data_IF_360873931144
#
_entry.id   IF_360873931144
#
_cell.length_a   1.000
_cell.length_b   1.000
_cell.length_c   1.000
_cell.angle_alpha   90.00
_cell.angle_beta   90.00
_cell.angle_gamma   90.00
#
_symmetry.space_group_name_H-M   'P 1'
#
loop_
_entity.id
_entity.type
_entity.pdbx_description
1 polymer ?
#
# COMPACT_ATOMS: atom_id res chain seq x y z
N UNK A 1 -3.24 9.59 20.69
CA UNK A 1 -2.76 8.17 21.77
C UNK A 1 -3.25 8.63 23.10
N UNK A 2 -2.41 9.28 23.41
CA UNK A 2 -2.51 10.10 25.20
C UNK A 2 -3.74 10.61 25.47
N UNK A 3 -4.32 11.34 24.40
CA UNK A 3 -5.67 12.42 24.28
C UNK A 3 -6.84 11.32 24.49
N UNK A 4 -6.48 10.43 23.69
CA UNK A 4 -7.69 9.50 23.15
C UNK A 4 -7.87 7.97 23.59
N UNK A 5 -7.00 8.00 24.63
CA UNK A 5 -7.17 6.49 25.78
C UNK A 5 -6.05 5.66 25.27
N UNK A 6 -5.51 5.78 23.98
CA UNK A 6 -4.83 4.42 23.43
C UNK A 6 -3.47 4.47 23.70
N UNK A 7 -3.21 3.53 23.85
CA UNK A 7 -1.63 3.11 24.08
C UNK A 7 -1.00 3.23 22.93
N UNK A 8 0.51 4.28 22.83
CA UNK A 8 1.25 4.26 21.70
C UNK A 8 2.23 2.67 22.14
N UNK A 9 2.47 2.31 20.94
CA UNK A 9 3.35 1.05 21.22
C UNK A 9 4.98 1.48 20.62
N UNK A 10 5.05 3.14 20.72
CA UNK A 10 6.34 3.33 20.09
C UNK A 10 5.99 5.19 20.33
N UNK A 11 6.91 5.69 21.12
CA UNK A 11 6.53 7.56 20.40
C UNK A 11 8.48 6.94 20.12
N UNK A 12 8.43 7.51 18.62
CA UNK A 12 10.08 7.68 17.97
C UNK A 12 11.01 8.10 18.07
N UNK A 13 10.58 9.45 18.59
CA UNK A 13 11.79 9.89 18.84
C UNK A 13 12.49 9.32 20.12
N UNK A 14 12.03 9.15 21.23
CA UNK A 14 12.29 8.74 22.54
C UNK A 14 12.82 7.14 22.29
N UNK A 15 12.22 6.61 21.80
CA UNK A 15 12.36 4.96 21.88
C UNK A 15 13.67 4.94 20.57
N UNK A 16 13.80 6.10 19.89
CA UNK A 16 14.86 5.40 19.05
C UNK A 16 16.35 5.76 20.18
N UNK A 17 16.28 7.36 20.63
CA UNK A 17 17.57 7.02 21.46
C UNK A 17 18.02 6.19 22.68
N UNK A 18 16.57 5.58 23.01
CA UNK A 18 17.10 4.31 23.85
C UNK A 18 17.54 2.95 23.52
N UNK A 19 17.26 2.77 22.54
CA UNK A 19 17.48 1.71 21.42
C UNK A 19 19.21 1.98 20.96
N UNK A 20 19.98 3.15 20.21
CA UNK A 20 20.98 3.65 19.77
C UNK A 20 22.12 2.97 21.10
N UNK A 21 21.57 3.45 22.48
CA UNK A 21 21.88 3.35 23.31
C UNK A 21 22.09 2.02 23.98
N UNK A 22 21.07 0.95 23.32
CA UNK A 22 21.61 -0.13 23.76
C UNK A 22 20.21 -0.23 25.38
N UNK A 23 19.68 0.51 25.29
CA UNK A 23 18.52 0.78 26.75
C UNK A 23 17.43 0.30 26.51
N UNK A 24 16.77 -0.11 25.35
CA UNK A 24 15.76 -0.92 25.13
C UNK A 24 15.75 -1.83 23.76
N UNK A 25 15.17 -2.23 24.06
CA UNK A 25 14.92 -3.56 22.68
C UNK A 25 13.76 -3.37 21.86
N UNK A 26 13.80 -3.42 20.68
CA UNK A 26 12.96 -3.32 19.79
C UNK A 26 12.05 -4.74 18.95
N UNK A 27 12.80 -5.60 19.21
CA UNK A 27 12.26 -7.46 19.31
C UNK A 27 10.85 -7.57 18.89
N UNK A 28 10.47 -7.38 20.23
CA UNK A 28 8.73 -7.26 20.49
C UNK A 28 8.04 -6.53 19.36
N UNK A 29 8.54 -5.53 19.30
CA UNK A 29 7.74 -4.64 18.16
C UNK A 29 8.16 -4.75 16.94
N UNK A 30 9.33 -5.30 16.49
CA UNK A 30 9.48 -5.74 15.28
C UNK A 30 8.73 -7.15 14.72
N UNK A 31 8.27 -8.08 15.89
CA UNK A 31 7.92 -9.20 15.94
C UNK A 31 6.49 -8.67 15.60
N UNK A 32 5.77 -8.04 16.54
CA UNK A 32 4.38 -7.45 16.43
C UNK A 32 4.36 -6.95 14.40
N UNK A 33 5.23 -6.46 14.37
CA UNK A 33 5.12 -5.70 12.52
C UNK A 33 4.97 -6.87 11.87
N UNK A 34 6.20 -7.80 11.79
CA UNK A 34 6.35 -8.88 10.64
C UNK A 34 5.10 -9.66 10.79
N UNK A 35 3.92 -9.89 11.76
CA UNK A 35 2.54 -10.01 11.86
C UNK A 35 1.88 -9.71 11.65
N UNK A 36 1.67 -8.19 10.87
CA UNK A 36 0.61 -7.39 10.76
C UNK A 36 -0.11 -6.62 12.01
N UNK A 37 1.04 -6.60 13.02
CA UNK A 37 0.29 -6.03 14.43
C UNK A 37 1.27 -4.76 14.62
N UNK A 38 0.76 -3.24 15.04
CA UNK A 38 -0.41 -3.31 15.09
C UNK A 38 -1.54 -3.31 13.88
N UNK A 39 -2.92 -3.22 14.28
CA UNK A 39 -3.86 -3.22 12.62
C UNK A 39 -4.04 -2.24 12.18
N UNK A 40 -2.92 -0.69 12.58
CA UNK A 40 -3.38 0.71 12.33
C UNK A 40 -1.68 0.92 12.80
N UNK A 41 -0.70 1.79 11.83
CA UNK A 41 0.41 2.33 12.16
C UNK A 41 -0.26 4.22 11.98
N UNK A 42 -0.04 4.67 12.66
CA UNK A 42 -0.12 6.62 12.10
C UNK A 42 1.03 7.23 12.14
N UNK A 43 1.88 7.79 11.63
CA UNK A 43 2.53 8.50 11.03
C UNK A 43 3.05 9.87 10.91
N UNK A 44 3.79 10.92 11.64
CA UNK A 44 3.23 12.30 11.20
C UNK A 44 4.51 12.40 9.67
N UNK A 45 5.25 11.30 9.57
CA UNK A 45 6.69 11.31 9.03
C UNK A 45 6.61 10.24 8.98
N UNK A 46 6.60 9.62 7.67
CA UNK A 46 8.54 8.32 7.57
C UNK A 46 9.67 8.71 7.39
N UNK A 47 10.22 8.60 8.32
CA UNK A 47 11.83 9.09 8.22
C UNK A 47 12.60 9.26 9.23
N UNK A 48 13.44 9.99 9.22
CA UNK A 48 15.06 9.78 10.15
C UNK A 48 14.91 9.06 11.58
N UNK A 49 13.70 9.35 12.20
CA UNK A 49 13.47 8.95 13.54
C UNK A 49 13.02 7.57 13.69
N UNK A 50 12.48 6.96 13.32
CA UNK A 50 12.32 5.26 13.00
C UNK A 50 13.42 4.46 12.49
N UNK A 51 13.62 3.49 13.73
CA UNK A 51 14.57 2.31 13.50
C UNK A 51 14.62 2.08 11.51
N UNK A 52 15.67 1.49 10.95
CA UNK A 52 15.50 1.26 9.43
C UNK A 52 14.96 -0.43 9.27
N UNK A 53 14.73 -1.19 10.37
CA UNK A 53 13.95 -2.49 10.92
C UNK A 53 12.78 -2.00 10.78
N UNK A 54 12.24 -0.88 11.60
CA UNK A 54 10.36 -0.66 11.26
C UNK A 54 10.02 -0.10 10.24
N UNK A 55 11.32 1.03 9.34
CA UNK A 55 11.12 1.49 8.25
C UNK A 55 10.60 0.06 6.91
N UNK A 56 11.65 -0.96 7.23
CA UNK A 56 11.71 -2.32 6.35
C UNK A 56 9.76 -3.02 6.26
N UNK A 57 9.64 -2.86 7.73
CA UNK A 57 8.51 -3.62 7.66
C UNK A 57 7.69 -2.71 7.48
N UNK A 58 7.27 -1.83 7.91
CA UNK A 58 6.08 -0.65 7.14
C UNK A 58 6.03 -0.82 5.57
N UNK A 59 7.21 -0.90 4.86
CA UNK A 59 7.60 -0.54 3.36
C UNK A 59 6.84 -1.85 3.10
N UNK A 60 6.84 -2.84 3.37
CA UNK A 60 6.65 -4.32 3.04
C UNK A 60 5.39 -5.26 3.46
N UNK A 61 5.27 -5.29 4.40
CA UNK A 61 4.17 -6.27 5.59
C UNK A 61 2.63 -4.50 5.62
N UNK A 62 2.87 -3.74 5.47
CA UNK A 62 1.97 -2.95 5.28
C UNK A 62 2.42 -1.82 4.27
N UNK A 63 0.87 -1.57 4.18
CA UNK A 63 0.64 -0.28 2.73
C UNK A 63 0.28 0.75 3.26
N UNK A 64 -0.18 1.74 2.38
CA UNK A 64 -0.71 3.25 2.96
C UNK A 64 -1.87 3.63 2.56
N UNK A 65 -2.81 3.63 3.50
CA UNK A 65 -4.28 3.64 3.40
C UNK A 65 -4.78 5.30 3.77
N UNK A 66 -3.80 5.82 2.48
CA UNK A 66 -3.71 7.51 2.41
C UNK A 66 -3.49 8.18 4.03
N UNK A 67 -3.82 9.15 4.01
CA UNK A 67 -3.45 10.37 4.86
C UNK A 67 -4.65 11.12 5.48
N UNK A 68 -4.49 11.39 6.76
CA UNK A 68 -5.64 12.26 7.35
C UNK A 68 -5.27 13.44 7.94
N UNK A 69 -5.26 14.59 7.25
CA UNK A 69 -4.60 15.93 7.74
C UNK A 69 -3.15 15.84 7.33
N UNK A 70 -2.20 16.28 8.45
CA UNK A 70 -1.10 15.94 8.29
C UNK A 70 -0.50 14.04 8.56
N UNK A 71 -1.05 13.58 9.10
CA UNK A 71 -1.13 12.18 9.64
C UNK A 71 -1.27 10.86 8.31
N UNK A 72 0.08 10.30 7.94
CA UNK A 72 -0.24 9.18 7.18
C UNK A 72 -0.54 8.17 7.64
N UNK A 73 -1.46 6.97 7.22
CA UNK A 73 -2.02 5.85 7.64
C UNK A 73 -1.52 4.56 7.19
N UNK A 74 -0.83 4.11 8.01
CA UNK A 74 -0.18 2.44 7.16
C UNK A 74 -0.77 1.29 8.03
N UNK A 75 -1.73 0.35 7.15
CA UNK A 75 -2.20 -0.89 7.61
C UNK A 75 -1.57 -2.22 7.03
N UNK A 76 -1.99 -3.17 7.69
CA UNK A 76 -1.08 -4.28 7.37
C UNK A 76 -2.02 -4.56 5.62
N UNK A 77 -1.25 -5.21 4.96
CA UNK A 77 -1.71 -5.63 4.11
C UNK A 77 -2.56 -6.99 4.00
N UNK A 78 -3.98 -7.23 3.66
CA UNK A 78 -4.59 -8.21 4.02
C UNK A 78 -4.13 -9.71 2.95
N UNK A 79 -3.97 -11.03 3.59
CA UNK A 79 -3.13 -11.91 2.36
C UNK A 79 -4.18 -12.97 2.76
N UNK A 80 -5.74 -12.43 3.12
CA UNK A 80 -6.81 -13.79 3.12
C UNK A 80 -6.30 -14.50 4.30
N UNK A 81 -7.28 -15.80 3.99
CA UNK A 81 -7.13 -16.75 5.26
C UNK A 81 -5.90 -17.63 5.20
N UNK A 82 -5.76 -18.13 6.10
CA UNK A 82 -4.07 -18.66 6.30
C UNK A 82 -4.34 -20.02 6.10
N UNK A 83 -3.55 -21.17 5.58
CA UNK A 83 -3.30 -22.31 5.31
C UNK A 83 -2.41 -22.89 5.74
N UNK A 84 -2.80 -23.78 6.78
CA UNK A 84 -1.81 -24.70 7.59
C UNK A 84 -1.08 -25.91 6.61
N UNK A 85 0.49 -25.65 7.18
CA UNK A 85 1.24 -26.53 6.49
C UNK A 85 1.31 -27.71 8.08
N UNK A 86 0.41 -28.97 7.87
CA UNK A 86 0.71 -29.88 8.78
C UNK A 86 1.57 -31.69 8.69
N UNK A 87 2.84 -31.94 8.86
CA UNK A 87 3.96 -30.73 9.61
C UNK A 87 4.27 -29.79 8.95
N UNK A 88 4.73 -28.75 9.62
CA UNK A 88 5.79 -27.86 8.99
C UNK A 88 6.89 -28.52 8.01
N UNK A 89 7.22 -27.52 6.97
CA UNK A 89 7.85 -28.29 5.80
C UNK A 89 9.26 -27.30 5.68
N UNK A 90 10.28 -28.38 6.05
CA UNK A 90 11.86 -27.41 6.63
C UNK A 90 12.52 -27.43 5.05
N UNK A 91 12.20 -25.71 5.14
CA UNK A 91 12.68 -25.24 3.66
C UNK A 91 14.28 -24.99 3.55
N UNK A 92 14.78 -25.23 4.65
CA UNK A 92 16.39 -24.86 4.52
C UNK A 92 17.42 -23.93 5.86
N UNK A 93 18.52 -24.31 6.23
CA UNK A 93 18.87 -23.43 7.01
C UNK A 93 18.43 -23.27 8.60
N UNK A 94 17.44 -24.50 8.81
CA UNK A 94 16.91 -24.31 9.98
C UNK A 94 15.57 -23.67 10.24
N UNK A 95 15.28 -23.46 9.41
CA UNK A 95 13.86 -23.09 9.19
C UNK A 95 12.67 -23.83 8.60
N UNK A 96 11.75 -23.99 9.34
CA UNK A 96 10.65 -24.36 8.31
C UNK A 96 9.37 -23.61 8.02
N UNK A 97 8.53 -24.20 6.96
CA UNK A 97 7.23 -23.18 6.96
C UNK A 97 5.82 -24.21 7.19
N UNK A 98 5.19 -23.28 8.32
CA UNK A 98 4.32 -23.79 8.75
C UNK A 98 2.84 -23.23 8.29
N UNK A 99 3.01 -22.33 7.50
CA UNK A 99 1.90 -21.57 6.87
C UNK A 99 1.79 -20.96 5.69
N UNK A 100 0.78 -20.30 5.06
CA UNK A 100 0.75 -19.62 3.90
C UNK A 100 -0.21 -19.20 3.46
N UNK A 101 -0.53 -17.68 3.24
CA UNK A 101 -1.28 -17.28 2.58
C UNK A 101 -1.70 -16.14 1.25
N UNK A 102 -2.37 -16.01 0.86
CA UNK A 102 -2.43 -15.62 -0.78
C UNK A 102 -3.78 -14.74 -0.60
N UNK A 103 -3.66 -13.36 -1.22
CA UNK A 103 -4.53 -12.35 -1.45
C UNK A 103 -5.63 -12.89 -2.40
N UNK A 104 -6.94 -13.18 -2.05
CA UNK A 104 -7.73 -13.01 -3.36
C UNK A 104 -7.71 -12.11 -4.23
N UNK A 105 -7.50 -12.27 -5.59
CA UNK A 105 -7.63 -11.75 -6.81
C UNK A 105 -9.06 -10.88 -6.36
N UNK A 106 -9.17 -9.99 -7.56
CA UNK A 106 -10.00 -9.42 -7.30
C UNK A 106 -11.06 -10.11 -8.70
N UNK A 107 -11.34 -10.30 -9.49
CA UNK A 107 -11.78 -11.31 -10.22
C UNK A 107 -12.31 -12.56 -9.55
N UNK A 108 -12.87 -13.80 -10.06
CA UNK A 108 -12.53 -15.02 -10.03
C UNK A 108 -10.89 -15.95 -10.22
N UNK A 109 -10.11 -15.13 -10.59
CA UNK A 109 -9.15 -15.85 -10.54
C UNK A 109 -8.33 -14.64 -11.41
N UNK A 110 -7.04 -15.14 -10.86
CA UNK A 110 -5.99 -13.67 -11.33
C UNK A 110 -5.91 -13.37 -12.79
N UNK A 111 -5.83 -11.98 -13.09
CA UNK A 111 -5.22 -11.35 -14.12
C UNK A 111 -4.00 -11.23 -14.90
N UNK A 112 -3.48 -11.04 -15.89
CA UNK A 112 -2.27 -11.07 -16.19
C UNK A 112 -2.10 -9.29 -16.33
N UNK A 113 -0.65 -8.94 -15.69
CA UNK A 113 -0.44 -7.45 -14.79
C UNK A 113 -0.96 -7.82 -13.59
N UNK A 114 -1.81 -8.37 -12.68
CA UNK A 114 -2.31 -8.28 -11.07
C UNK A 114 -1.30 -8.39 -10.04
N UNK A 115 -1.00 -8.26 -9.26
CA UNK A 115 0.33 -8.56 -8.00
C UNK A 115 -0.53 -9.52 -7.24
N UNK A 116 0.44 -10.66 -7.56
CA UNK A 116 0.56 -11.91 -6.62
C UNK A 116 0.70 -11.29 -5.12
N UNK A 117 0.15 -11.55 -3.97
CA UNK A 117 0.68 -11.04 -2.66
C UNK A 117 0.63 -12.42 -1.51
N UNK A 118 2.00 -13.05 -1.02
CA UNK A 118 1.57 -14.43 -0.88
C UNK A 118 2.25 -13.91 0.47
N UNK A 119 1.68 -13.88 1.88
CA UNK A 119 2.52 -14.64 3.10
C UNK A 119 2.82 -15.52 3.34
N UNK A 120 4.01 -15.56 4.32
CA UNK A 120 4.63 -17.05 4.37
C UNK A 120 5.21 -17.27 5.87
N UNK A 121 4.27 -18.29 6.71
CA UNK A 121 4.45 -18.29 8.26
C UNK A 121 5.59 -19.09 8.16
N UNK A 122 7.06 -18.60 9.00
CA UNK A 122 7.79 -19.21 8.62
C UNK A 122 8.01 -19.73 10.77
N UNK A 123 8.74 -20.60 11.17
CA UNK A 123 9.28 -20.95 12.42
C UNK A 123 10.78 -21.47 11.90
N UNK A 124 11.55 -20.60 13.26
CA UNK A 124 13.34 -21.31 13.72
C UNK A 124 12.91 -21.87 14.66
N UNK A 125 13.82 -23.39 13.95
CA UNK A 125 14.21 -24.11 15.21
C UNK A 125 15.75 -23.95 15.57
N UNK A 126 16.26 -24.90 16.25
CA UNK A 126 17.42 -24.76 17.40
C UNK A 126 18.85 -24.83 16.64
N UNK A 127 18.49 -24.82 15.30
CA UNK A 127 20.08 -24.98 14.33
C UNK A 127 19.57 -23.93 13.08
N UNK A 128 18.85 -22.56 13.65
CA UNK A 128 18.40 -21.55 12.62
C UNK A 128 20.18 -20.86 12.35
N UNK A 129 20.07 -20.47 11.45
CA UNK A 129 21.15 -20.21 11.03
C UNK A 129 21.21 -18.38 11.46
N UNK A 130 23.05 -18.09 11.46
CA UNK A 130 23.07 -16.45 11.91
C UNK A 130 23.22 -15.58 10.82
N UNK A 131 23.05 -16.39 9.43
CA UNK A 131 23.60 -15.61 8.03
C UNK A 131 22.39 -14.80 7.76
N UNK A 132 22.67 -13.97 6.75
CA UNK A 132 21.43 -12.90 5.87
C UNK A 132 21.11 -14.56 4.97
N UNK A 133 19.75 -14.33 4.85
CA UNK A 133 18.47 -15.36 3.93
C UNK A 133 18.24 -14.30 3.04
N UNK A 134 17.71 -14.78 1.71
CA UNK A 134 16.54 -14.35 0.71
C UNK A 134 15.53 -15.27 1.02
N UNK A 135 14.45 -15.38 0.66
CA UNK A 135 13.32 -15.88 0.31
C UNK A 135 12.91 -15.82 -1.12
N UNK A 136 12.90 -16.81 -1.84
CA UNK A 136 12.51 -16.44 -3.27
C UNK A 136 10.98 -16.97 -3.13
N UNK A 137 10.13 -16.49 -4.00
CA UNK A 137 8.95 -16.59 -4.71
C UNK A 137 9.15 -17.06 -5.99
N UNK A 138 8.78 -18.11 -6.30
CA UNK A 138 9.24 -18.45 -8.16
C UNK A 138 7.20 -18.68 -8.66
N UNK A 139 6.56 -17.94 -9.64
CA UNK A 139 5.86 -18.46 -10.12
C UNK A 139 6.38 -19.17 -11.34
N UNK A 140 6.05 -20.76 -11.34
CA UNK A 140 6.27 -22.08 -12.64
C UNK A 140 4.86 -23.02 -13.46
N UNK A 141 5.28 -23.15 -14.59
CA UNK A 141 4.53 -23.36 -15.21
C UNK A 141 4.25 -24.88 -14.68
N UNK A 142 2.56 -25.51 -15.52
CA UNK A 142 2.22 -26.63 -14.61
C UNK A 142 3.12 -27.69 -15.18
N UNK A 143 4.12 -27.87 -15.69
CA UNK A 143 5.64 -28.82 -15.60
C UNK A 143 6.62 -28.85 -14.54
N UNK A 144 6.26 -27.30 -13.88
CA UNK A 144 7.23 -27.23 -12.73
C UNK A 144 8.38 -26.08 -13.21
N UNK A 145 8.57 -25.79 -14.93
CA UNK A 145 9.62 -24.94 -14.83
C UNK A 145 9.48 -23.32 -14.72
N UNK A 146 10.44 -22.70 -13.95
CA UNK A 146 10.66 -21.80 -13.55
C UNK A 146 10.04 -20.21 -14.49
N UNK A 147 8.89 -19.41 -14.50
CA UNK A 147 8.41 -18.31 -15.33
C UNK A 147 9.30 -16.89 -15.13
N UNK A 148 9.42 -16.65 -13.23
CA UNK A 148 9.39 -15.81 -12.68
C UNK A 148 9.73 -15.65 -11.59
N UNK A 149 10.39 -15.21 -11.50
CA UNK A 149 11.13 -14.83 -9.66
C UNK A 149 11.03 -13.56 -8.72
N UNK A 150 10.75 -13.25 -7.78
CA UNK A 150 11.19 -12.36 -6.85
C UNK A 150 12.13 -12.75 -5.60
N UNK A 151 12.94 -12.11 -5.45
CA UNK A 151 13.72 -12.34 -4.36
C UNK A 151 13.61 -11.02 -3.34
N UNK A 152 13.60 -11.36 -2.01
CA UNK A 152 13.45 -10.74 -0.79
C UNK A 152 14.42 -11.06 0.56
N UNK A 153 14.97 -10.29 1.26
CA UNK A 153 15.68 -10.79 2.35
C UNK A 153 14.64 -11.24 3.20
N UNK A 154 15.06 -12.28 4.28
CA UNK A 154 13.88 -12.60 4.99
C UNK A 154 13.42 -12.20 6.05
N UNK A 155 12.03 -11.70 6.05
CA UNK A 155 11.69 -10.45 6.94
C UNK A 155 12.35 -9.04 6.91
N UNK A 156 12.55 -8.49 5.55
CA UNK A 156 13.25 -7.88 5.20
C UNK A 156 14.65 -7.11 5.45
N UNK A 157 15.45 -8.34 6.37
CA UNK A 157 16.38 -7.75 7.29
C UNK A 157 16.37 -7.01 8.59
N UNK A 158 15.20 -7.08 9.01
CA UNK A 158 14.36 -6.28 10.23
C UNK A 158 14.28 -7.28 11.54
N UNK A 159 14.17 -8.57 11.14
CA UNK A 159 14.57 -9.63 12.37
C UNK A 159 14.73 -10.62 12.20
N UNK A 160 15.98 -10.79 12.37
CA UNK A 160 16.94 -12.06 11.82
C UNK A 160 16.65 -13.41 12.86
N UNK A 161 16.25 -15.29 12.14
CA UNK A 161 15.76 -15.93 13.39
C UNK A 161 15.81 -16.36 14.36
N UNK A 162 17.22 -16.10 14.58
CA UNK A 162 17.63 -16.10 15.91
C UNK A 162 17.29 -15.58 16.62
N UNK A 163 16.15 -14.07 16.61
CA UNK A 163 15.67 -13.74 17.67
C UNK A 163 14.18 -13.72 17.58
N UNK A 164 13.71 -14.91 16.90
CA UNK A 164 12.38 -15.09 16.77
C UNK A 164 11.82 -15.13 18.50
N UNK A 165 10.78 -15.52 18.86
CA UNK A 165 10.75 -16.17 19.98
C UNK A 165 10.53 -17.53 20.08
N UNK A 166 10.59 -18.43 20.95
CA UNK A 166 10.95 -20.18 20.94
C UNK A 166 9.67 -20.58 20.39
N UNK A 167 9.17 -21.05 19.02
CA UNK A 167 8.49 -21.68 18.48
C UNK A 167 7.16 -20.92 17.96
N UNK A 168 7.47 -19.75 18.27
CA UNK A 168 6.66 -18.55 16.94
C UNK A 168 6.84 -18.44 15.42
N UNK A 169 5.53 -18.40 15.56
CA UNK A 169 5.59 -17.91 13.61
C UNK A 169 6.13 -16.22 13.30
N UNK A 170 6.69 -16.20 12.52
CA UNK A 170 7.00 -14.89 11.85
C UNK A 170 6.55 -14.79 10.41
N UNK A 171 5.56 -14.04 10.08
CA UNK A 171 5.22 -13.78 8.55
C UNK A 171 6.48 -12.67 7.78
N UNK A 172 6.19 -13.10 6.61
CA UNK A 172 7.14 -12.70 5.26
C UNK A 172 5.89 -12.78 4.09
N UNK A 173 5.58 -11.34 4.15
CA UNK A 173 5.24 -11.06 2.47
C UNK A 173 6.16 -11.09 1.64
N UNK A 174 5.56 -12.05 0.62
CA UNK A 174 6.00 -11.62 -0.74
C UNK A 174 5.25 -11.28 -1.82
N UNK A 175 5.66 -10.43 -2.93
CA UNK A 175 5.27 -9.90 -3.83
C UNK A 175 5.72 -9.68 -5.23
N UNK A 176 4.42 -10.52 -6.33
CA UNK A 176 5.02 -10.85 -7.63
C UNK A 176 4.28 -10.11 -8.55
N UNK A 177 4.71 -9.55 -9.46
CA UNK A 177 3.63 -8.97 -10.81
C UNK A 177 3.81 -10.20 -11.61
N UNK A 178 2.52 -10.46 -11.98
CA UNK A 178 2.22 -10.86 -12.94
C UNK A 178 2.52 -10.43 -14.40
N UNK A 179 3.54 -11.15 -15.35
CA UNK A 179 3.91 -10.73 -16.48
C UNK A 179 2.35 -10.33 -17.63
N UNK A 180 1.96 -9.01 -17.81
CA UNK A 180 1.08 -8.50 -18.77
C UNK A 180 0.69 -9.73 -19.90
N UNK A 181 1.28 -10.44 -20.16
CA UNK A 181 1.23 -11.55 -21.91
C UNK A 181 0.87 -12.93 -20.95
N UNK A 182 1.15 -13.26 -19.74
CA UNK A 182 1.24 -13.60 -18.92
C UNK A 182 -0.29 -14.83 -19.48
N UNK A 183 0.24 -16.09 -20.11
CA UNK A 183 -1.03 -17.13 -21.41
C UNK A 183 -2.30 -16.94 -19.92
N UNK A 184 -3.60 -17.62 -20.51
CA UNK A 184 -4.54 -17.95 -19.36
C UNK A 184 -4.32 -19.62 -19.22
N UNK A 185 -4.28 -19.91 -17.79
CA UNK A 185 -3.86 -21.74 -17.60
C UNK A 185 -3.75 -21.15 -15.88
N UNK A 186 -3.20 -22.49 -15.36
CA UNK A 186 -2.78 -22.70 -14.32
C UNK A 186 -1.06 -22.58 -13.64
N UNK A 187 -0.48 -21.85 -13.14
CA UNK A 187 0.04 -22.43 -12.79
C UNK A 187 0.41 -22.86 -11.05
N UNK A 188 1.64 -23.21 -11.37
CA UNK A 188 2.28 -23.58 -9.69
C UNK A 188 2.78 -22.06 -9.25
N UNK A 189 3.00 -21.88 -7.67
CA UNK A 189 3.38 -21.03 -6.77
C UNK A 189 4.71 -21.65 -5.82
N UNK A 190 5.96 -21.59 -6.51
CA UNK A 190 6.83 -22.36 -5.24
C UNK A 190 7.59 -21.04 -4.19
N UNK A 191 7.93 -21.75 -3.68
CA UNK A 191 9.30 -20.77 -2.48
C UNK A 191 10.43 -21.81 -2.45
N UNK A 192 11.48 -20.58 -1.77
CA UNK A 192 12.94 -21.18 -1.63
C UNK A 192 13.57 -20.24 -0.85
N UNK A 193 14.83 -20.50 -0.92
CA UNK A 193 15.64 -19.75 0.43
C UNK A 193 17.05 -19.80 -0.38
N UNK A 194 17.51 -18.30 -0.32
CA UNK A 194 19.13 -18.21 -0.60
C UNK A 194 19.96 -17.64 0.72
N UNK A 195 21.16 -18.03 0.68
CA UNK A 195 21.81 -17.95 1.38
C UNK A 195 23.60 -17.10 0.58
N UNK A 196 23.90 -15.66 0.54
CA UNK A 196 25.17 -15.28 -0.23
C UNK A 196 24.44 -15.23 -1.63
N UNK A 197 23.12 -15.27 -2.55
CA UNK A 197 23.23 -15.72 -3.51
C UNK A 197 22.70 -16.73 -4.28
N UNK A 198 23.04 -17.76 -3.42
CA UNK A 198 23.15 -19.22 -3.78
C UNK A 198 21.43 -19.87 -3.32
N UNK A 199 20.98 -20.31 -4.25
CA UNK A 199 20.44 -21.61 -3.64
C UNK A 199 20.41 -22.32 -2.33
N UNK A 200 19.48 -22.42 -1.34
CA UNK A 200 19.31 -23.47 -0.53
C UNK A 200 18.78 -24.62 -0.62
N UNK A 201 19.04 -25.53 -1.53
CA UNK A 201 18.31 -26.57 -1.72
C UNK A 201 16.88 -26.27 -2.70
N UNK A 202 15.68 -27.31 -2.84
CA UNK A 202 15.21 -26.79 -3.94
C UNK A 202 13.92 -25.69 -3.30
N UNK A 203 13.05 -25.60 -4.77
CA UNK A 203 11.97 -24.94 -4.19
C UNK A 203 10.96 -25.86 -3.82
N UNK A 204 9.74 -25.38 -3.20
CA UNK A 204 8.97 -26.22 -2.80
C UNK A 204 7.28 -25.31 -3.28
N UNK A 205 6.89 -26.41 -4.56
CA UNK A 205 5.18 -25.81 -4.46
C UNK A 205 4.54 -25.54 -3.38
N UNK A 206 4.19 -24.37 -3.00
CA UNK A 206 3.42 -24.20 -1.86
C UNK A 206 1.87 -24.21 -2.17
N UNK A 207 1.41 -23.70 -3.31
CA UNK A 207 0.35 -23.67 -3.89
C UNK A 207 -0.01 -23.67 -5.72
N UNK A 208 -1.24 -23.82 -6.47
CA UNK A 208 -1.19 -23.40 -7.64
C UNK A 208 -2.59 -22.10 -7.52
N UNK A 209 -1.77 -21.01 -9.06
CA UNK A 209 -3.01 -20.07 -9.29
C UNK A 209 -3.68 -20.10 -10.41
N UNK A 210 -4.61 -19.96 -10.82
CA UNK A 210 -5.52 -19.92 -12.06
C UNK A 210 -5.40 -17.82 -12.65
N UNK A 211 -5.28 -17.95 -13.70
CA UNK A 211 -4.77 -16.72 -14.44
C UNK A 211 -5.82 -16.91 -15.52
N UNK A 212 -6.72 -16.05 -15.42
CA UNK A 212 -7.65 -15.67 -16.75
C UNK A 212 -7.74 -14.43 -17.68
N UNK A 213 -8.25 -14.53 -18.90
CA UNK A 213 -7.90 -13.24 -19.36
C UNK A 213 -8.59 -11.68 -18.82
N UNK A 214 -7.90 -10.84 -19.31
CA UNK A 214 -7.49 -9.88 -18.57
C UNK A 214 -8.75 -8.84 -18.87
N UNK A 215 -9.15 -8.37 -17.49
CA UNK A 215 -10.36 -7.32 -17.75
C UNK A 215 -10.00 -6.10 -17.00
N UNK A 216 -9.26 -6.00 -16.91
CA UNK A 216 -8.44 -4.60 -16.70
C UNK A 216 -7.36 -4.27 -17.72
N UNK A 217 -6.59 -3.17 -17.18
CA UNK A 217 -5.56 -2.38 -18.11
C UNK A 217 -4.58 -2.22 -17.42
N UNK A 218 -3.20 -2.57 -18.34
CA UNK A 218 -2.07 -2.03 -17.48
C UNK A 218 -1.82 -0.47 -18.30
N UNK A 219 -0.87 0.34 -17.67
CA UNK A 219 -0.67 1.35 -17.89
C UNK A 219 0.78 1.75 -17.78
N UNK A 220 1.14 1.44 -19.07
CA UNK A 220 2.97 1.59 -19.22
C UNK A 220 3.31 2.91 -19.02
N UNK A 221 2.93 4.09 -18.98
CA UNK A 221 3.51 5.67 -17.90
C UNK A 221 3.46 5.17 -16.76
N UNK A 222 3.32 4.53 -16.11
CA UNK A 222 2.93 4.21 -14.58
C UNK A 222 3.78 3.08 -13.99
N UNK A 223 3.87 2.07 -15.40
CA UNK A 223 4.00 0.74 -14.87
C UNK A 223 3.38 -0.25 -13.73
N UNK A 224 1.54 0.62 -13.85
CA UNK A 224 0.70 0.28 -13.14
C UNK A 224 -0.19 -0.85 -13.80
N UNK A 225 -1.14 -1.91 -13.38
CA UNK A 225 -2.64 -2.59 -13.74
C UNK A 225 -3.16 -2.30 -12.90
N UNK A 226 -4.21 -1.68 -13.60
CA UNK A 226 -5.93 -1.30 -13.25
C UNK A 226 -6.70 -2.45 -13.21
N UNK A 227 -7.37 -3.22 -12.27
CA UNK A 227 -8.26 -4.15 -12.52
C UNK A 227 -9.88 -4.13 -12.86
N UNK A 228 -10.54 -5.23 -13.66
CA UNK A 228 -11.54 -4.71 -14.40
C UNK A 228 -12.23 -3.65 -13.41
N UNK A 229 -12.68 -3.97 -12.21
CA UNK A 229 -13.99 -3.73 -11.78
C UNK A 229 -13.40 -1.86 -11.47
N UNK A 230 -11.75 -2.10 -10.81
CA UNK A 230 -11.61 -0.51 -10.46
C UNK A 230 -11.88 0.33 -12.02
N UNK A 231 -10.83 -0.83 -12.77
CA UNK A 231 -10.92 0.22 -14.49
C UNK A 231 -12.16 1.08 -14.71
N UNK A 232 -13.33 -0.09 -14.60
CA UNK A 232 -14.77 0.73 -15.13
C UNK A 232 -15.07 1.75 -13.98
N UNK A 233 -14.81 1.68 -13.24
CA UNK A 233 -15.24 2.65 -12.52
C UNK A 233 -14.52 4.10 -12.14
N UNK A 234 -13.10 3.64 -12.53
CA UNK A 234 -12.09 4.73 -13.26
C UNK A 234 -12.70 5.41 -14.67
N UNK A 235 -12.91 4.66 -15.52
CA UNK A 235 -13.77 5.40 -17.14
C UNK A 235 -15.32 5.44 -16.85
N UNK A 236 -15.75 5.56 -15.50
CA UNK A 236 -17.04 6.27 -15.51
C UNK A 236 -17.12 7.40 -15.13
N UNK A 237 -16.00 7.35 -13.87
CA UNK A 237 -16.05 8.83 -13.05
C UNK A 237 -15.00 9.53 -14.08
N UNK A 238 -14.57 9.80 -15.02
CA UNK A 238 -14.28 10.46 -15.96
C UNK A 238 -12.93 10.17 -16.44
N UNK A 239 -11.78 8.72 -15.65
CA UNK A 239 -10.87 8.43 -16.28
C UNK A 239 -9.90 9.53 -16.09
N UNK A 240 -8.17 9.56 -17.00
CA UNK A 240 -7.41 10.18 -16.65
C UNK A 240 -8.16 12.04 -16.44
N UNK A 241 -8.73 12.59 -16.84
CA UNK A 241 -8.63 13.82 -16.62
C UNK A 241 -8.88 14.25 -15.28
N UNK A 242 -9.59 13.11 -14.82
CA UNK A 242 -10.67 13.32 -13.28
C UNK A 242 -9.81 12.72 -12.35
N UNK A 243 -9.17 11.31 -12.31
CA UNK A 243 -8.32 10.23 -11.78
C UNK A 243 -7.07 10.39 -11.78
N UNK A 244 -6.49 10.50 -12.77
CA UNK A 244 -5.23 10.78 -13.38
C UNK A 244 -4.68 8.76 -13.25
N UNK A 245 -3.45 8.69 -13.81
CA UNK A 245 -2.51 7.63 -13.92
C UNK A 245 -2.67 6.66 -12.54
N UNK A 246 -2.54 5.88 -12.43
CA UNK A 246 -3.01 4.87 -11.32
C UNK A 246 -0.83 5.04 -10.96
N UNK A 247 -1.22 5.29 -9.63
CA UNK A 247 0.08 5.70 -8.56
C UNK A 247 0.43 4.02 -8.44
N UNK A 248 -0.61 3.44 -7.84
CA UNK A 248 -0.26 1.89 -6.80
C UNK A 248 -1.29 0.84 -7.61
N UNK A 249 -0.18 -0.40 -7.03
CA UNK A 249 -1.63 -1.78 -7.50
C UNK A 249 -2.82 -1.64 -7.08
N UNK A 250 -3.73 -2.14 -7.13
CA UNK A 250 -4.75 -2.28 -6.01
C UNK A 250 -4.81 -3.04 -4.80
N UNK A 251 -4.36 -2.60 -3.55
CA UNK A 251 -3.71 -2.85 -2.53
C UNK A 251 -4.85 -3.30 -1.61
N UNK A 252 -5.02 -4.80 -1.46
CA UNK A 252 -6.00 -5.38 -0.85
C UNK A 252 -5.46 -5.05 1.41
N UNK A 253 -6.58 -4.66 2.03
CA UNK A 253 -7.14 -4.51 3.53
C UNK A 253 -7.95 -5.05 3.85
N UNK A 254 -7.78 -5.16 5.32
CA UNK A 254 -9.25 -5.72 5.59
C UNK A 254 -10.51 -5.16 5.79
N UNK A 255 -10.54 -4.04 5.49
CA UNK A 255 -11.47 -3.28 4.95
C UNK A 255 -12.24 -3.15 3.68
N UNK A 256 -11.32 -3.84 2.32
CA UNK A 256 -11.46 -3.58 1.15
C UNK A 256 -10.16 -3.89 0.40
N UNK A 257 -10.16 -3.19 -1.16
CA UNK A 257 -9.10 -2.87 -1.42
C UNK A 257 -9.18 -1.24 -2.11
N UNK A 258 -7.85 -0.71 -2.40
CA UNK A 258 -7.47 0.70 -2.72
C UNK A 258 -6.42 0.75 -3.77
N UNK A 259 -6.80 1.34 -4.45
CA UNK A 259 -5.58 1.74 -5.66
C UNK A 259 -5.38 3.22 -5.19
N UNK A 260 -4.46 3.78 -5.56
CA UNK A 260 -4.42 5.64 -6.03
C UNK A 260 -4.11 5.73 -7.39
N UNK A 261 -4.28 7.07 -7.68
CA UNK A 261 -3.95 7.78 -9.09
C UNK A 261 -4.08 9.12 -8.85
N UNK A 262 -3.31 9.69 -9.84
CA UNK A 262 -2.26 11.24 -9.55
C UNK A 262 -3.87 11.73 -8.33
N UNK A 263 -4.81 12.20 -8.89
CA UNK A 263 -5.65 12.84 -8.33
C UNK A 263 -6.87 12.30 -7.20
N UNK A 264 -6.94 10.82 -7.39
CA UNK A 264 -7.84 10.58 -6.66
C UNK A 264 -7.54 9.18 -6.13
N UNK A 265 -8.18 8.15 -5.29
CA UNK A 265 -7.90 7.38 -4.83
C UNK A 265 -9.28 6.39 -4.53
N UNK A 266 -9.58 5.31 -5.88
CA UNK A 266 -10.72 4.30 -5.67
C UNK A 266 -10.45 3.16 -4.64
N UNK A 267 -11.61 3.02 -3.48
CA UNK A 267 -11.68 1.58 -2.81
C UNK A 267 -12.38 1.29 -3.35
N UNK A 268 -12.41 -0.64 -3.15
CA UNK A 268 -13.75 -1.34 -3.42
C UNK A 268 -14.00 -1.65 -2.26
N UNK A 269 -15.30 -1.70 -1.71
CA UNK A 269 -15.92 -2.48 -0.68
C UNK A 269 -16.97 -3.10 -1.18
N UNK A 270 -16.84 -4.61 -0.26
CA UNK A 270 -18.66 -5.38 -1.11
C UNK A 270 -18.31 -4.93 -2.72
N UNK A 271 -17.90 -5.37 -3.37
CA UNK A 271 -18.31 -5.20 -4.52
C UNK A 271 -18.48 -3.60 -5.29
N UNK A 272 -18.64 -2.77 -4.60
CA UNK A 272 -18.91 -1.53 -5.04
C UNK A 272 -17.53 -0.82 -4.84
N UNK A 273 -17.34 -0.15 -5.87
CA UNK A 273 -16.12 1.07 -6.19
C UNK A 273 -16.39 2.39 -6.10
N UNK A 274 -16.11 3.36 -5.14
CA UNK A 274 -16.23 4.24 -4.79
C UNK A 274 -14.92 5.37 -4.60
N UNK A 275 -14.67 6.75 -5.02
CA UNK A 275 -13.93 7.45 -4.43
C UNK A 275 -14.12 7.96 -3.54
N UNK A 276 -12.28 7.87 -2.86
CA UNK A 276 -12.19 8.42 -1.56
C UNK A 276 -12.49 10.27 -1.72
N UNK A 277 -13.28 10.67 -0.26
CA UNK A 277 -13.20 12.05 0.05
C UNK A 277 -11.78 12.74 -0.06
N UNK A 278 -11.24 12.61 -0.45
CA UNK A 278 -9.76 13.21 -0.07
C UNK A 278 -9.71 14.76 0.04
N UNK A 279 -10.44 15.37 -0.55
CA UNK A 279 -10.74 16.73 -0.57
C UNK A 279 -10.68 17.31 0.92
N UNK A 280 -11.68 16.15 1.60
CA UNK A 280 -12.41 16.30 3.08
C UNK A 280 -11.20 15.73 3.79
N UNK A 281 -10.50 14.64 3.35
CA UNK A 281 -9.67 14.11 4.64
C UNK A 281 -8.23 15.16 4.73
N UNK A 282 -7.84 15.64 3.13
CA UNK A 282 -6.29 16.37 3.38
C UNK A 282 -6.99 17.63 4.01
N UNK A 283 -7.84 18.16 3.38
CA UNK A 283 -8.56 19.93 4.51
C UNK A 283 -8.35 19.96 5.81
N UNK A 284 -8.28 18.44 6.47
CA UNK A 284 -7.63 18.76 7.74
C UNK A 284 -6.33 18.96 8.04
N UNK A 285 -5.56 19.17 7.58
CA UNK A 285 -4.12 19.89 7.69
C UNK A 285 -4.19 21.21 7.14
N UNK A 286 -4.66 21.53 6.26
CA UNK A 286 -4.77 23.01 6.09
C UNK A 286 -4.84 24.05 6.92
N UNK A 287 -4.04 24.47 6.72
CA UNK A 287 -4.13 25.87 8.18
C UNK A 287 -4.86 27.20 7.88
N UNK A 288 -4.86 27.37 6.34
CA UNK A 288 -5.49 28.89 5.82
C UNK A 288 -6.88 28.23 5.56
N UNK A 289 -8.07 29.35 6.43
CA UNK A 289 -9.37 28.69 6.54
C UNK A 289 -9.99 30.18 6.01
N UNK A 290 -10.82 29.73 4.73
CA UNK A 290 -12.05 30.52 4.31
C UNK A 290 -13.86 30.14 4.13
N UNK A 291 -14.23 30.59 4.87
CA UNK A 291 -15.58 30.56 3.95
C UNK A 291 -16.47 31.28 3.14
N UNK A 292 -15.73 32.26 2.29
CA UNK A 292 -16.10 32.94 1.23
C UNK A 292 -15.62 33.18 -0.06
N UNK A 293 -16.02 33.09 -1.30
CA UNK A 293 -15.39 33.35 -2.20
C UNK A 293 -15.31 34.38 -2.40
N UNK A 294 -13.99 35.30 -3.35
CA UNK A 294 -13.66 36.39 -3.69
C UNK A 294 -14.78 37.52 -4.18
N UNK A 295 -15.69 37.16 -4.47
CA UNK A 295 -17.50 37.74 -4.28
C UNK A 295 -17.68 38.05 -3.13
N UNK A 296 -17.72 37.62 -2.16
CA UNK A 296 -18.07 37.62 -0.94
C UNK A 296 -19.58 36.65 -1.08
N UNK A 297 -19.41 35.85 -1.49
CA UNK A 297 -21.00 34.72 -1.29
C UNK A 297 -19.83 33.43 -0.19
N UNK A 298 -20.66 32.79 0.39
CA UNK A 298 -20.53 32.14 1.40
C UNK A 298 -20.40 30.68 0.92
N UNK A 299 -19.83 30.05 1.90
CA UNK A 299 -19.71 28.08 1.26
C UNK A 299 -21.60 27.78 1.37
N UNK A 300 -21.17 26.21 0.39
CA UNK A 300 -22.67 26.35 -0.18
C UNK A 300 -22.84 26.22 -1.65
N UNK A 301 -21.73 26.24 -2.38
CA UNK A 301 -21.25 26.27 -3.93
C UNK A 301 -20.03 26.46 -4.36
N UNK A 302 -19.60 25.61 -4.97
CA UNK A 302 -17.97 25.75 -6.04
C UNK A 302 -18.25 27.68 -6.12
N UNK A 303 -16.95 28.29 -5.83
CA UNK A 303 -16.83 29.85 -6.13
C UNK A 303 -16.66 30.19 -7.45
N UNK A 304 -17.52 31.09 -7.80
CA UNK A 304 -17.72 31.21 -9.40
C UNK A 304 -16.05 31.41 -10.48
N UNK A 305 -15.05 31.45 -9.69
CA UNK A 305 -13.87 31.57 -10.08
C UNK A 305 -13.61 30.36 -10.57
N UNK A 306 -13.98 29.06 -10.16
CA UNK A 306 -13.98 27.87 -10.74
C UNK A 306 -15.12 27.43 -11.72
N UNK A 307 -15.55 28.24 -12.29
CA UNK A 307 -17.10 27.82 -13.19
C UNK A 307 -16.37 26.54 -14.20
N UNK A 308 -15.09 26.84 -15.10
CA UNK A 308 -14.58 25.81 -15.90
C UNK A 308 -14.68 24.48 -15.20
N UNK A 309 -14.28 24.22 -13.80
CA UNK A 309 -14.29 23.24 -13.68
C UNK A 309 -15.35 22.38 -13.06
N UNK A 310 -16.45 23.78 -12.64
CA UNK A 310 -17.83 23.27 -12.43
C UNK A 310 -18.33 22.61 -13.39
N UNK A 311 -18.46 23.33 -14.28
CA UNK A 311 -18.96 22.46 -15.95
C UNK A 311 -18.67 21.66 -16.12
N UNK A 312 -17.45 21.02 -15.97
CA UNK A 312 -16.81 20.15 -16.24
C UNK A 312 -16.43 18.67 -15.90
N UNK A 313 -16.58 19.30 -14.50
CA UNK A 313 -17.25 17.94 -13.38
C UNK A 313 -18.02 17.67 -12.72
N UNK A 314 -18.98 18.56 -12.50
CA UNK A 314 -20.33 19.01 -11.78
C UNK A 314 -20.40 18.28 -10.80
N UNK A 315 -21.19 17.30 -10.35
CA UNK A 315 -20.92 16.66 -8.89
C UNK A 315 -20.29 15.55 -9.14
N UNK A 316 -19.18 15.54 -9.69
CA UNK A 316 -17.78 14.84 -9.53
C UNK A 316 -16.86 15.37 -8.18
N UNK A 317 -16.94 16.69 -8.01
CA UNK A 317 -16.37 17.83 -7.61
C UNK A 317 -16.96 16.81 -5.76
N UNK A 318 -17.87 16.84 -5.49
CA UNK A 318 -19.05 16.79 -4.40
C UNK A 318 -19.10 18.15 -3.96
N UNK A 319 -19.66 17.99 -2.36
CA UNK A 319 -19.71 19.28 -2.12
C UNK A 319 -18.91 20.33 -1.52
N UNK A 320 -18.87 21.73 -1.59
CA UNK A 320 -17.80 22.33 -1.13
C UNK A 320 -17.67 22.27 0.26
N UNK A 321 -16.72 22.84 0.92
CA UNK A 321 -16.49 22.40 2.12
C UNK A 321 -14.96 23.58 2.67
N UNK A 322 -14.38 24.05 1.57
CA UNK A 322 -13.76 25.92 1.88
C UNK A 322 -14.70 26.87 1.17
N UNK A 323 -14.38 28.42 1.30
CA UNK A 323 -14.09 29.33 0.75
C UNK A 323 -12.68 29.14 -0.32
N UNK A 324 -12.93 30.39 -1.26
CA UNK A 324 -11.62 30.80 -1.71
C UNK A 324 -10.18 30.98 -0.82
N UNK A 325 -9.26 30.04 -0.76
CA UNK A 325 -7.46 30.12 -0.04
C UNK A 325 -7.00 30.42 -1.19
N UNK A 326 -5.82 31.10 -0.31
CA UNK A 326 -4.29 31.31 -0.67
C UNK A 326 -3.46 30.65 -0.30
N UNK A 327 -3.14 29.23 -1.27
CA UNK A 327 -1.70 28.20 -0.69
C UNK A 327 -1.03 28.37 -2.19
N UNK A 328 0.30 28.56 -1.56
CA UNK A 328 1.17 28.34 -2.31
C UNK A 328 1.45 29.27 -3.55
N UNK A 329 0.90 30.32 -3.94
CA UNK A 329 0.62 31.73 -5.12
C UNK A 329 -0.61 31.40 -6.16
N UNK A 330 -1.59 29.55 -5.43
CA UNK A 330 -2.67 29.61 -6.20
C UNK A 330 -4.02 29.89 -5.45
N UNK A 331 -4.77 30.42 -5.97
CA UNK A 331 -6.18 30.62 -5.59
C UNK A 331 -6.92 28.84 -5.91
N UNK A 332 -7.12 28.45 -4.38
CA UNK A 332 -7.78 27.20 -4.06
C UNK A 332 -8.82 27.32 -3.44
N UNK A 333 -10.08 25.81 -3.95
CA UNK A 333 -10.86 26.04 -3.14
C UNK A 333 -11.57 24.11 -2.93
N UNK A 334 -11.79 24.05 -1.76
CA UNK A 334 -11.85 22.33 -1.39
C UNK A 334 -13.14 21.87 -1.65
N UNK A 335 -13.61 21.30 -2.02
CA UNK A 335 -14.47 20.27 -2.04
C UNK A 335 -14.88 19.01 -1.13
N UNK A 336 -15.54 17.96 -1.18
CA UNK A 336 -15.14 16.79 -0.50
C UNK A 336 -14.46 15.56 -1.36
N UNK A 337 -14.15 16.35 -2.84
CA UNK A 337 -13.63 15.04 -3.07
C UNK A 337 -12.29 15.90 -3.96
N UNK A 338 -11.95 17.10 -4.31
CA UNK A 338 -11.22 17.37 -4.82
C UNK A 338 -10.53 18.74 -4.08
N UNK A 339 -9.35 19.47 -4.70
CA UNK A 339 -9.02 20.63 -4.51
C UNK A 339 -8.93 21.53 -5.73
N UNK A 340 -9.75 22.40 -5.94
CA UNK A 340 -10.04 23.35 -7.31
C UNK A 340 -8.65 24.05 -7.18
N UNK A 341 -7.83 24.30 -8.10
CA UNK A 341 -6.95 25.27 -7.85
C UNK A 341 -6.60 26.38 -9.35
N UNK A 342 -6.12 27.01 -9.20
CA UNK A 342 -6.25 28.68 -10.64
C UNK A 342 -5.48 29.51 -9.72
N UNK A 343 -4.28 29.86 -10.92
CA UNK A 343 -3.39 30.59 -10.94
C UNK A 343 -4.05 32.05 -11.11
N UNK A 344 -3.70 33.53 -10.13
CA UNK A 344 -3.68 34.45 -10.26
C UNK A 344 -4.04 35.35 -10.93
N UNK A 345 -2.56 34.89 -12.03
CA UNK A 345 -1.99 35.69 -12.95
C UNK A 345 -2.89 35.28 -14.80
N UNK A 346 -2.98 34.10 -14.83
CA UNK A 346 -3.06 33.41 -15.87
C UNK A 346 -4.95 32.88 -15.81
N UNK A 347 -5.01 32.89 -14.46
CA UNK A 347 -6.76 32.17 -14.81
C UNK A 347 -6.68 30.75 -14.88
N UNK A 348 -5.26 29.54 -15.49
CA UNK A 348 -5.46 28.80 -15.77
C UNK A 348 -5.86 28.01 -14.43
N UNK A 349 -6.69 27.09 -14.71
CA UNK A 349 -7.95 26.14 -13.82
C UNK A 349 -7.02 25.05 -13.46
N UNK A 350 -7.35 23.61 -12.76
CA UNK A 350 -6.70 22.54 -12.86
C UNK A 350 -7.12 22.11 -11.20
N UNK A 351 -7.04 20.42 -11.16
CA UNK A 351 -7.38 20.06 -10.20
C UNK A 351 -6.24 19.66 -9.22
N UNK A 352 -6.01 19.66 -8.05
CA UNK A 352 -4.81 19.35 -6.98
C UNK A 352 -4.74 17.50 -7.51
N UNK A 353 -3.31 17.64 -7.29
CA UNK A 353 -3.25 16.19 -7.39
C UNK A 353 -3.20 15.03 -5.78
N UNK A 354 -4.68 15.18 -5.71
CA UNK A 354 -5.29 14.73 -4.03
C UNK A 354 -4.66 13.28 -3.79
N UNK A 355 -4.24 12.50 -4.86
CA UNK A 355 -4.22 10.95 -4.64
C UNK A 355 -2.41 10.45 -4.30
N UNK A 356 -1.35 11.74 -5.09
CA UNK A 356 -0.52 11.90 -5.13
C UNK A 356 -0.09 12.04 -3.25
N UNK A 357 -0.77 13.25 -2.80
CA UNK A 357 -0.75 14.30 -1.95
C UNK A 357 -0.77 13.38 -0.89
N UNK A 358 -2.05 12.29 -0.81
CA UNK A 358 -2.22 11.14 0.29
C UNK A 358 -1.33 10.24 0.13
N UNK A 359 -0.83 10.10 -0.50
CA UNK A 359 0.81 8.70 -0.31
C UNK A 359 1.58 9.88 -0.39
N UNK A 360 2.07 10.49 1.23
CA UNK A 360 3.08 10.97 0.90
C UNK A 360 4.67 9.91 2.05
N UNK A 361 5.33 10.37 1.01
CA UNK A 361 6.96 10.08 1.63
C UNK A 361 7.52 11.62 1.85
N UNK A 362 9.07 11.11 1.96
CA UNK A 362 9.98 12.54 2.30
C UNK A 362 10.15 13.23 0.68
N UNK A 363 10.30 14.37 0.93
CA UNK A 363 10.37 15.16 -0.15
C UNK A 363 10.95 14.50 -1.55
N UNK A 364 10.17 14.37 -2.79
CA UNK A 364 10.37 13.92 -3.73
C UNK A 364 10.50 12.78 -4.02
N UNK A 365 10.10 12.31 -2.89
CA UNK A 365 10.06 10.90 -3.44
C UNK A 365 8.36 10.29 -3.85
N UNK A 366 8.26 9.37 -4.77
CA UNK A 366 7.16 8.82 -5.40
C UNK A 366 6.56 7.33 -4.65
N UNK A 367 5.23 7.32 -3.48
CA UNK A 367 4.91 6.30 -3.08
C UNK A 367 4.78 5.30 -3.98
N UNK A 368 5.32 3.97 -3.92
CA UNK A 368 5.89 2.95 -4.50
C UNK A 368 5.81 1.87 -3.12
N UNK A 369 4.43 1.23 -3.33
CA UNK A 369 3.98 -0.30 -3.17
C UNK A 369 3.82 -1.55 -3.98
N UNK A 370 4.48 -2.51 -4.01
CA UNK A 370 5.48 -3.49 -2.71
C UNK A 370 6.60 -2.67 -3.03
#
# INVERSE_FOLDING_TARGET
AAASGAVSRMQVFEARQLIDQGLSDQSGLLYDLANGEPPLAVIDYLGNWMPAQVVALLRHRYAQDGSLGTFDLYRPVDTGPQQTIDPPTEIGAGLALGSYALAAPLSPSYEPGELLIVNLGWQAGPSATTSALSVTLQLTTPEGAPLLESDLPLVYGALPPTRWPNGATVEHLQTLALPAELPTGRYGVAIGLRASGEPLGVSHQITTISVQATSGQSFEESGQFVPGPIMRAWNAQGGRERIGLPLTPAVPFAWGRLQCFELACLELRNGVVSARTLGAQLYLGETARSTACNDQATIGRICPGFATLTLRYGANLGQPISGEVLRNGWVVQWSEYARLERRPDTDTQGLGRLGEESLRLPPGGSYRWP
#
